data_IF_281650667664
#
_entry.id   IF_281650667664
#
_cell.length_a   1.000
_cell.length_b   1.000
_cell.length_c   1.000
_cell.angle_alpha   90.00
_cell.angle_beta   90.00
_cell.angle_gamma   90.00
#
_symmetry.space_group_name_H-M   'P 1'
#
loop_
_entity.id
_entity.type
_entity.pdbx_description
1 polymer ?
#
# COMPACT_ATOMS: atom_id res chain seq x y z
N UNK A 1 16.79 3.10 3.53
CA UNK A 1 17.40 3.48 5.10
C UNK A 1 17.92 4.49 4.73
N UNK A 2 18.60 5.69 5.80
CA UNK A 2 19.09 6.72 5.24
C UNK A 2 20.56 6.82 6.02
N UNK A 3 21.71 6.81 5.47
CA UNK A 3 22.60 6.78 5.90
C UNK A 3 23.79 5.23 5.08
N UNK A 4 25.06 5.25 5.86
CA UNK A 4 25.89 3.94 4.80
C UNK A 4 25.24 2.73 5.16
N UNK A 5 24.59 2.15 6.44
CA UNK A 5 23.92 0.98 6.67
C UNK A 5 24.87 -0.11 6.37
N UNK A 6 26.43 0.06 6.41
CA UNK A 6 26.95 -0.97 5.88
C UNK A 6 27.32 -2.56 7.10
N UNK A 7 27.40 -1.88 8.39
CA UNK A 7 27.08 -2.62 9.31
C UNK A 7 25.93 -3.70 9.23
N UNK A 8 24.81 -3.57 8.59
CA UNK A 8 23.81 -4.29 8.47
C UNK A 8 23.68 -5.21 7.11
N UNK A 9 24.01 -6.73 7.88
CA UNK A 9 24.05 -7.50 6.62
C UNK A 9 22.37 -7.62 5.80
N UNK A 10 21.73 -7.19 5.94
CA UNK A 10 20.41 -7.74 5.57
C UNK A 10 20.16 -5.66 4.75
N UNK A 11 21.09 -5.05 4.84
CA UNK A 11 21.00 -3.60 4.13
C UNK A 11 21.28 -4.01 2.83
N UNK A 12 20.95 -4.38 1.50
CA UNK A 12 21.37 -4.03 0.12
C UNK A 12 20.36 -3.02 -0.30
N UNK A 13 21.26 -2.85 -1.78
CA UNK A 13 20.18 -2.08 -2.55
C UNK A 13 19.33 -3.08 -3.66
N UNK A 14 18.81 -2.62 -3.70
CA UNK A 14 17.45 -3.00 -4.60
C UNK A 14 16.52 -2.52 -5.23
N UNK A 15 15.07 -2.88 -5.60
CA UNK A 15 14.46 -2.34 -6.33
C UNK A 15 13.75 -1.46 -5.67
N UNK A 16 13.66 -0.40 -5.34
CA UNK A 16 12.40 0.74 -4.49
C UNK A 16 11.81 1.42 -5.51
N UNK A 17 10.40 1.37 -5.47
CA UNK A 17 9.02 2.29 -5.87
C UNK A 17 8.99 3.34 -5.90
N UNK A 18 9.71 4.10 -4.71
CA UNK A 18 10.33 5.36 -4.78
C UNK A 18 11.51 6.01 -5.13
N UNK A 19 11.74 5.30 -6.33
CA UNK A 19 13.14 5.23 -6.93
C UNK A 19 14.19 5.90 -6.49
N UNK A 20 14.28 5.56 -4.85
CA UNK A 20 15.72 5.62 -4.17
C UNK A 20 16.65 4.49 -4.46
N UNK A 21 17.15 4.53 -5.17
CA UNK A 21 18.10 3.59 -5.89
C UNK A 21 19.57 3.87 -5.09
N UNK A 22 19.64 5.21 -4.90
CA UNK A 22 20.90 5.40 -3.62
C UNK A 22 20.63 5.14 -2.33
N UNK A 23 19.62 4.58 -2.27
CA UNK A 23 19.51 3.96 -0.50
C UNK A 23 19.43 2.87 -0.55
N UNK A 24 19.99 2.19 0.59
CA UNK A 24 20.03 0.58 1.15
C UNK A 24 18.78 0.13 1.46
N UNK A 25 18.21 -0.40 1.32
CA UNK A 25 17.00 -1.73 1.62
C UNK A 25 16.65 -2.22 2.87
N UNK A 26 15.59 -2.32 3.44
CA UNK A 26 15.19 -3.96 3.54
C UNK A 26 14.32 -4.75 3.16
N UNK A 27 13.82 -6.02 2.81
CA UNK A 27 12.35 -6.12 2.51
C UNK A 27 11.96 -6.92 3.84
N UNK A 28 10.33 -6.13 4.00
CA UNK A 28 9.63 -6.91 4.86
C UNK A 28 8.63 -8.09 4.21
N UNK A 29 8.39 -8.87 5.11
CA UNK A 29 7.41 -9.58 4.84
C UNK A 29 6.23 -9.68 5.71
N UNK A 30 5.15 -9.31 5.48
CA UNK A 30 4.18 -9.39 6.47
C UNK A 30 2.84 -10.11 6.81
N UNK A 31 2.69 -11.37 7.62
CA UNK A 31 1.37 -12.00 7.51
C UNK A 31 0.32 -11.23 8.46
N UNK A 32 -1.14 -11.02 7.77
CA UNK A 32 -2.15 -10.15 8.62
C UNK A 32 -3.46 -11.66 8.32
N UNK A 33 -4.15 -11.19 9.47
CA UNK A 33 -5.58 -11.67 9.45
C UNK A 33 -6.03 -10.82 8.24
N UNK A 34 -7.72 -11.69 7.88
CA UNK A 34 -8.90 -10.77 6.93
C UNK A 34 -8.76 -9.61 7.72
N UNK A 35 -8.79 -8.91 8.40
CA UNK A 35 -9.29 -7.98 9.31
C UNK A 35 -8.25 -7.20 9.38
N UNK A 36 -6.99 -7.62 9.03
CA UNK A 36 -5.54 -6.94 8.54
C UNK A 36 -4.80 -6.33 10.04
N UNK A 37 -5.21 -7.30 10.95
CA UNK A 37 -4.27 -7.97 12.41
C UNK A 37 -2.77 -8.54 11.95
N UNK A 38 -2.16 -8.13 12.38
CA UNK A 38 -0.53 -8.51 11.86
C UNK A 38 -0.63 -10.02 13.04
N UNK A 39 -0.31 -11.09 12.26
CA UNK A 39 0.11 -12.14 12.99
C UNK A 39 2.06 -12.61 13.34
N UNK A 40 2.24 -12.14 11.60
CA UNK A 40 4.17 -12.40 11.88
C UNK A 40 4.26 -11.20 10.81
N UNK A 41 5.75 -11.11 10.86
CA UNK A 41 6.45 -10.59 10.24
C UNK A 41 8.04 -11.22 9.95
N UNK A 42 9.07 -11.03 8.72
CA UNK A 42 10.20 -11.44 8.44
C UNK A 42 11.13 -10.12 7.56
N UNK A 43 12.31 -9.99 7.75
CA UNK A 43 13.20 -9.12 7.55
C UNK A 43 14.02 -9.80 6.73
N UNK A 44 14.00 -9.23 5.55
CA UNK A 44 14.65 -10.22 4.35
C UNK A 44 15.98 -9.08 3.59
N UNK A 45 16.79 -9.59 3.07
CA UNK A 45 18.00 -8.84 3.05
C UNK A 45 17.10 -7.98 1.38
N UNK A 46 17.14 -7.02 1.35
CA UNK A 46 16.94 -5.23 0.66
C UNK A 46 16.76 -5.74 -0.78
N UNK A 47 17.30 -7.11 -1.79
CA UNK A 47 17.91 -7.16 -3.28
C UNK A 47 16.84 -8.49 -3.07
N UNK A 48 16.44 -9.11 -2.32
CA UNK A 48 15.24 -10.46 -2.19
C UNK A 48 13.73 -10.13 -3.37
N UNK A 49 13.67 -10.95 -4.10
CA UNK A 49 12.78 -10.56 -4.82
C UNK A 49 11.94 -11.28 -4.27
N UNK A 50 10.30 -11.24 -4.34
CA UNK A 50 9.21 -11.07 -4.10
C UNK A 50 8.69 -12.96 -4.34
N UNK A 51 9.18 -13.12 -5.86
CA UNK A 51 8.98 -14.68 -6.08
C UNK A 51 10.33 -15.92 -5.60
N UNK A 52 11.30 -15.24 -4.79
CA UNK A 52 11.93 -16.29 -4.50
C UNK A 52 11.74 -16.85 -3.00
N UNK A 53 11.22 -15.82 -2.64
CA UNK A 53 11.16 -15.60 -1.01
C UNK A 53 9.55 -16.62 -0.48
N UNK A 54 8.60 -17.11 -1.62
CA UNK A 54 7.06 -17.19 -0.83
C UNK A 54 7.27 -18.81 -0.52
N UNK A 55 8.01 -19.55 -1.30
CA UNK A 55 8.32 -21.43 -0.61
C UNK A 55 8.86 -21.13 0.75
N UNK A 56 10.13 -20.54 1.08
CA UNK A 56 10.65 -20.64 2.66
C UNK A 56 9.88 -20.23 3.50
N UNK A 57 9.15 -18.93 2.86
CA UNK A 57 8.16 -18.14 3.98
C UNK A 57 6.78 -19.15 4.37
N UNK A 58 6.60 -19.90 3.30
CA UNK A 58 5.17 -21.25 3.47
C UNK A 58 6.00 -21.89 4.37
N UNK A 59 7.16 -22.48 4.27
CA UNK A 59 7.92 -23.66 5.13
C UNK A 59 7.91 -23.47 6.31
N UNK A 60 8.17 -22.10 6.78
CA UNK A 60 8.56 -21.43 7.72
C UNK A 60 6.87 -21.21 8.88
N UNK A 61 5.97 -20.66 7.80
CA UNK A 61 4.63 -20.71 8.66
C UNK A 61 3.94 -22.04 9.01
N UNK A 62 4.26 -22.90 8.01
CA UNK A 62 4.05 -24.36 8.43
C UNK A 62 4.66 -25.06 9.76
N UNK A 63 5.83 -24.77 9.73
CA UNK A 63 6.90 -24.86 10.72
C UNK A 63 6.53 -24.29 12.29
N UNK A 64 6.41 -22.92 11.94
CA UNK A 64 5.14 -22.10 13.47
C UNK A 64 4.27 -22.42 13.50
N UNK A 65 3.45 -22.85 12.84
CA UNK A 65 2.13 -23.10 13.11
C UNK A 65 1.40 -24.08 12.86
N UNK A 66 2.09 -25.15 12.50
CA UNK A 66 1.93 -26.33 11.96
C UNK A 66 0.90 -26.32 10.40
N UNK A 67 0.69 -27.24 9.65
CA UNK A 67 -0.01 -27.87 8.72
C UNK A 67 -1.67 -27.40 8.84
N UNK A 68 -2.20 -26.97 8.12
CA UNK A 68 -3.79 -26.70 7.86
C UNK A 68 -4.12 -26.56 6.84
N UNK A 69 -5.38 -26.43 6.67
CA UNK A 69 -6.35 -26.00 5.29
C UNK A 69 -5.98 -24.25 5.31
N UNK A 70 -4.90 -23.95 4.52
CA UNK A 70 -4.90 -22.39 4.55
C UNK A 70 -5.30 -21.99 2.89
N UNK A 71 -5.60 -20.54 2.68
CA UNK A 71 -5.83 -20.01 1.40
C UNK A 71 -5.20 -19.35 1.79
N UNK A 72 -4.00 -18.94 1.05
CA UNK A 72 -3.05 -18.09 0.45
C UNK A 72 -3.59 -17.41 -0.52
N UNK A 73 -4.16 -15.88 -0.12
CA UNK A 73 -4.26 -14.69 -0.79
C UNK A 73 -2.52 -13.81 -1.26
N UNK A 74 -2.82 -13.79 -2.13
CA UNK A 74 -1.54 -13.14 -2.72
C UNK A 74 -1.70 -12.26 -4.23
N UNK A 75 -1.08 -11.59 -4.46
CA UNK A 75 -0.63 -10.30 -5.45
C UNK A 75 -0.08 -11.02 -6.66
N UNK A 76 -1.05 -10.33 -7.97
CA UNK A 76 -0.35 -11.21 -9.00
C UNK A 76 1.35 -11.00 -9.01
N UNK A 77 2.22 -11.89 -9.43
CA UNK A 77 3.37 -11.54 -9.73
C UNK A 77 4.31 -12.28 -8.30
N UNK A 78 3.54 -12.61 -7.55
CA UNK A 78 4.12 -13.16 -5.56
C UNK A 78 4.37 -14.78 -6.22
N UNK A 79 3.55 -15.52 -7.24
CA UNK A 79 3.84 -16.66 -6.88
C UNK A 79 4.61 -17.09 -8.41
N UNK A 80 5.46 -17.83 -8.96
CA UNK A 80 5.82 -18.62 -9.70
C UNK A 80 4.62 -20.04 -10.27
N UNK A 81 4.80 -19.97 -11.75
CA UNK A 81 4.10 -21.44 -11.82
C UNK A 81 4.27 -22.94 -11.30
N UNK A 82 5.86 -22.82 -11.45
CA UNK A 82 6.47 -23.84 -10.36
C UNK A 82 5.45 -23.91 -8.94
N UNK A 83 5.61 -22.60 -8.14
CA UNK A 83 5.54 -22.89 -6.40
C UNK A 83 3.42 -23.39 -6.90
N UNK A 84 2.87 -22.77 -7.70
CA UNK A 84 1.66 -22.86 -7.74
C UNK A 84 1.60 -24.53 -8.49
N UNK A 85 2.25 -25.17 -8.95
CA UNK A 85 2.39 -26.72 -9.54
C UNK A 85 2.51 -27.13 -8.27
N UNK A 86 3.58 -26.99 -6.92
CA UNK A 86 3.94 -27.52 -6.10
C UNK A 86 2.51 -27.47 -4.98
N UNK A 87 1.94 -25.91 -4.88
CA UNK A 87 0.61 -25.81 -3.99
C UNK A 87 -0.53 -26.65 -4.47
N UNK A 88 -0.62 -27.00 -5.50
CA UNK A 88 -1.93 -27.97 -6.18
C UNK A 88 -1.64 -29.03 -5.58
N UNK A 89 -0.15 -29.43 -5.27
CA UNK A 89 -0.87 -30.76 -4.73
C UNK A 89 -1.30 -30.97 -3.49
N UNK A 90 -2.45 -31.54 -3.86
CA UNK A 90 -3.57 -31.59 -2.57
C UNK A 90 -3.48 -32.57 -1.23
N UNK A 91 -1.95 -33.03 -0.88
CA UNK A 91 -1.82 -34.13 -0.50
C UNK A 91 -0.81 -32.88 0.61
N UNK A 92 -0.70 -31.81 0.65
CA UNK A 92 -0.41 -30.79 1.11
C UNK A 92 -1.51 -30.00 2.02
N UNK A 93 -2.54 -29.77 1.24
CA UNK A 93 -3.85 -29.33 1.98
C UNK A 93 -3.70 -27.31 2.14
N UNK A 94 -2.78 -27.30 0.80
CA UNK A 94 -2.39 -25.47 0.53
C UNK A 94 -3.50 -25.37 -0.81
N UNK A 95 -4.17 -24.10 -0.16
CA UNK A 95 -5.07 -23.30 -1.00
C UNK A 95 -4.16 -22.27 -1.66
N UNK A 96 -4.48 -21.55 -2.78
CA UNK A 96 -4.16 -20.24 -3.25
C UNK A 96 -5.56 -19.82 -3.49
N UNK A 97 -5.36 -18.23 -3.71
CA UNK A 97 -6.08 -17.35 -4.73
C UNK A 97 -5.35 -16.12 -4.54
N UNK A 98 -4.69 -15.85 -6.07
CA UNK A 98 -3.78 -15.41 -6.73
C UNK A 98 -4.42 -14.42 -7.81
N UNK A 99 -4.11 -12.84 -7.95
CA UNK A 99 -4.71 -12.19 -9.02
C UNK A 99 -3.85 -13.06 -10.62
N UNK A 100 -4.27 -12.49 -11.67
CA UNK A 100 -3.37 -13.12 -12.85
C UNK A 100 -2.84 -12.14 -13.78
N UNK A 101 -2.41 -11.90 -14.38
CA UNK A 101 -1.81 -11.09 -15.43
C UNK A 101 -2.80 -11.00 -16.42
N UNK A 102 -3.24 -9.69 -17.00
CA UNK A 102 -4.23 -9.01 -17.82
C UNK A 102 -3.89 -10.09 -19.27
N UNK A 103 -2.34 -10.34 -19.55
CA UNK A 103 -2.52 -11.51 -20.81
C UNK A 103 -3.27 -12.81 -20.84
N UNK A 104 -3.41 -12.94 -19.65
CA UNK A 104 -4.26 -14.83 -19.83
C UNK A 104 -5.77 -14.02 -19.56
N UNK A 105 -6.45 -13.24 -19.40
CA UNK A 105 -7.52 -12.49 -19.85
C UNK A 105 -7.67 -12.80 -21.42
N UNK A 106 -6.87 -12.54 -22.25
CA UNK A 106 -7.18 -12.56 -23.71
C UNK A 106 -6.58 -14.10 -24.03
N UNK A 107 -6.11 -15.13 -23.62
CA UNK A 107 -5.98 -16.43 -23.76
C UNK A 107 -7.40 -16.96 -23.83
N UNK A 108 -8.20 -16.34 -22.81
CA UNK A 108 -9.57 -17.35 -22.71
C UNK A 108 -10.59 -16.57 -23.10
N UNK A 109 -10.54 -15.54 -23.74
CA UNK A 109 -11.18 -14.44 -24.04
C UNK A 109 -13.09 -15.00 -24.48
N UNK A 110 -12.65 -16.01 -25.48
CA UNK A 110 -13.70 -16.66 -25.85
C UNK A 110 -14.47 -17.78 -25.41
N UNK A 111 -14.06 -18.34 -24.23
CA UNK A 111 -14.57 -18.93 -23.10
C UNK A 111 -15.39 -17.77 -22.31
N UNK A 112 -15.16 -16.27 -22.18
CA UNK A 112 -15.85 -15.71 -21.13
C UNK A 112 -17.09 -15.36 -22.16
N UNK A 113 -16.81 -14.90 -23.18
CA UNK A 113 -17.87 -14.16 -23.89
C UNK A 113 -19.12 -15.21 -24.32
N UNK A 114 -19.24 -16.96 -24.02
CA UNK A 114 -20.23 -17.48 -23.68
C UNK A 114 -20.50 -17.66 -22.06
N UNK A 115 -20.08 -17.07 -21.07
CA UNK A 115 -20.64 -17.19 -19.92
C UNK A 115 -21.51 -16.10 -19.30
N UNK A 116 -22.23 -16.42 -18.62
CA UNK A 116 -23.43 -15.33 -18.06
C UNK A 116 -22.58 -14.69 -16.50
N UNK A 117 -22.58 -13.41 -16.52
CA UNK A 117 -22.58 -12.51 -15.53
C UNK A 117 -23.25 -12.84 -13.92
N UNK A 118 -22.29 -12.87 -12.86
CA UNK A 118 -23.10 -13.24 -11.46
C UNK A 118 -22.62 -11.83 -10.98
N UNK A 119 -24.06 -11.61 -10.32
CA UNK A 119 -23.91 -9.92 -9.72
C UNK A 119 -23.29 -10.59 -7.99
N UNK A 120 -22.17 -9.92 -7.73
CA UNK A 120 -21.36 -10.10 -6.19
C UNK A 120 -21.93 -8.90 -5.47
N UNK A 121 -22.17 -7.94 -5.88
CA UNK A 121 -22.67 -6.97 -5.57
C UNK A 121 -23.09 -5.86 -6.31
N UNK A 122 -23.70 -4.72 -5.72
CA UNK A 122 -23.72 -3.43 -7.13
C UNK A 122 -23.14 -2.95 -8.43
N UNK A 123 -21.50 -3.08 -7.43
CA UNK A 123 -20.42 -2.57 -8.50
C UNK A 123 -20.14 -3.89 -9.62
N UNK A 124 -19.83 -4.42 -8.85
CA UNK A 124 -19.13 -6.10 -9.36
C UNK A 124 -19.83 -7.18 -9.65
N UNK A 125 -19.25 -7.76 -11.01
CA UNK A 125 -20.08 -9.15 -11.25
C UNK A 125 -18.28 -9.98 -11.61
N UNK A 126 -19.26 -10.78 -11.90
CA UNK A 126 -17.83 -12.13 -12.35
C UNK A 126 -18.60 -13.11 -13.29
N UNK A 127 -17.43 -13.63 -13.81
CA UNK A 127 -17.66 -15.35 -14.43
C UNK A 127 -16.72 -16.36 -14.17
N UNK A 128 -17.14 -16.85 -13.20
CA UNK A 128 -16.08 -18.35 -13.20
C UNK A 128 -16.48 -19.49 -14.39
N UNK A 129 -14.86 -19.84 -14.41
CA UNK A 129 -14.86 -21.72 -14.88
C UNK A 129 -13.71 -22.10 -14.52
N UNK A 130 -13.82 -23.19 -14.83
CA UNK A 130 -13.08 -23.99 -14.12
C UNK A 130 -11.86 -24.96 -15.78
N UNK A 131 -10.84 -24.77 -15.35
CA UNK A 131 -9.87 -25.75 -16.18
C UNK A 131 -8.66 -26.27 -15.56
N UNK A 132 -7.87 -27.29 -16.30
CA UNK A 132 -6.96 -27.92 -15.25
C UNK A 132 -6.68 -27.96 -13.84
N UNK A 133 -7.63 -28.61 -13.25
CA UNK A 133 -7.85 -27.96 -11.69
C UNK A 133 -8.34 -26.76 -10.93
N UNK A 134 -7.90 -26.03 -11.62
CA UNK A 134 -8.14 -24.47 -11.07
C UNK A 134 -9.74 -24.29 -11.70
N UNK A 135 -9.68 -22.91 -10.88
CA UNK A 135 -10.98 -21.91 -10.64
C UNK A 135 -10.89 -21.04 -11.63
N UNK A 136 -10.77 -20.10 -12.26
CA UNK A 136 -10.51 -18.92 -12.85
C UNK A 136 -12.04 -17.83 -12.61
N UNK A 137 -11.68 -16.60 -11.86
CA UNK A 137 -12.75 -15.65 -11.75
C UNK A 137 -12.60 -14.36 -12.66
N UNK A 138 -13.19 -14.21 -13.76
CA UNK A 138 -13.27 -13.13 -13.92
C UNK A 138 -13.73 -12.36 -13.52
N UNK A 139 -13.75 -10.86 -12.94
CA UNK A 139 -14.38 -9.83 -12.07
C UNK A 139 -14.34 -8.71 -12.87
N UNK A 140 -15.24 -8.01 -13.09
CA UNK A 140 -15.40 -6.78 -13.55
C UNK A 140 -15.72 -5.76 -12.39
N UNK A 141 -15.27 -4.59 -11.96
CA UNK A 141 -15.32 -3.46 -11.36
C UNK A 141 -15.59 -2.22 -11.59
N UNK A 142 -16.99 -1.48 -11.57
CA UNK A 142 -17.44 -0.54 -11.92
C UNK A 142 -16.06 0.75 -11.49
N UNK A 143 -16.08 0.64 -10.41
CA UNK A 143 -14.90 1.73 -9.42
C UNK A 143 -13.14 1.84 -9.99
N UNK A 144 -12.76 0.19 -10.40
CA UNK A 144 -11.99 0.00 -11.02
C UNK A 144 -11.79 0.52 -12.56
N UNK A 145 -12.79 0.15 -13.45
CA UNK A 145 -13.28 0.50 -14.47
C UNK A 145 -13.10 2.19 -14.50
N UNK A 146 -14.21 3.57 -14.05
CA UNK A 146 -13.80 4.73 -13.73
C UNK A 146 -12.70 4.81 -13.82
N UNK A 147 -11.88 3.95 -12.86
CA UNK A 147 -10.11 4.99 -12.35
C UNK A 147 -9.07 4.50 -13.72
N UNK A 148 -9.27 3.43 -14.02
CA UNK A 148 -8.98 3.26 -14.96
C UNK A 148 -8.61 3.89 -16.39
N UNK A 149 -10.13 4.36 -16.68
CA UNK A 149 -10.44 5.51 -17.69
C UNK A 149 -9.98 6.85 -17.57
N UNK A 150 -10.10 7.57 -16.58
CA UNK A 150 -9.92 8.48 -15.56
C UNK A 150 -8.05 8.62 -15.86
N UNK A 151 -7.78 7.46 -15.70
CA UNK A 151 -5.70 7.70 -15.64
C UNK A 151 -5.32 7.77 -17.31
N UNK A 152 -6.28 6.73 -17.96
CA UNK A 152 -5.48 6.53 -19.52
C UNK A 152 -6.39 8.11 -19.92
N UNK A 153 -7.18 8.32 -19.89
CA UNK A 153 -7.55 9.85 -20.47
C UNK A 153 -6.78 10.74 -19.99
N UNK A 154 -6.17 11.01 -18.52
CA UNK A 154 -5.40 12.20 -18.38
C UNK A 154 -4.17 11.51 -18.70
N UNK A 155 -3.50 10.75 -18.96
CA UNK A 155 -2.26 10.21 -19.66
C UNK A 155 -2.34 10.34 -20.81
N UNK A 156 -3.28 10.25 -21.77
CA UNK A 156 -3.16 10.48 -23.56
C UNK A 156 -3.69 11.79 -23.57
N UNK A 157 -4.26 12.72 -22.81
CA UNK A 157 -4.34 14.05 -22.89
C UNK A 157 -3.01 14.67 -22.56
N UNK A 158 -2.33 14.74 -21.99
CA UNK A 158 -0.91 15.25 -20.94
C UNK A 158 0.20 15.09 -22.63
N UNK A 159 -0.04 13.60 -23.29
CA UNK A 159 0.81 13.43 -24.16
C UNK A 159 0.32 14.04 -25.33
N UNK A 160 -0.59 14.20 -25.89
CA UNK A 160 -1.19 15.00 -26.93
C UNK A 160 -0.74 16.71 -26.81
N UNK A 161 -1.20 17.17 -25.89
CA UNK A 161 -0.35 18.54 -25.22
C UNK A 161 0.93 18.62 -25.09
N UNK A 162 1.35 17.59 -24.56
CA UNK A 162 3.19 17.91 -25.02
C UNK A 162 3.67 17.18 -26.53
N UNK A 163 3.03 16.56 -26.95
CA UNK A 163 3.34 16.30 -28.64
C UNK A 163 2.80 17.66 -29.79
N UNK A 164 1.65 18.25 -29.48
CA UNK A 164 1.22 19.50 -29.89
C UNK A 164 2.53 20.64 -29.58
N UNK A 165 2.62 20.99 -28.34
CA UNK A 165 3.94 21.74 -27.84
C UNK A 165 5.16 21.62 -28.90
N UNK A 166 5.43 20.41 -28.89
CA UNK A 166 6.71 19.41 -29.85
C UNK A 166 6.57 20.28 -31.36
N UNK A 167 5.24 20.12 -31.75
CA UNK A 167 4.93 20.63 -33.28
C UNK A 167 4.83 21.98 -33.57
N UNK A 168 4.54 22.85 -32.52
CA UNK A 168 4.44 24.05 -32.17
C UNK A 168 5.84 24.52 -32.00
N UNK A 169 6.99 23.95 -31.19
CA UNK A 169 8.49 25.06 -31.51
C UNK A 169 9.00 25.00 -32.62
N UNK A 170 8.75 23.57 -33.09
CA UNK A 170 9.50 23.07 -34.40
C UNK A 170 10.88 22.72 -33.98
N UNK A 171 11.34 22.15 -33.00
CA UNK A 171 12.75 21.64 -32.35
C UNK A 171 13.35 20.79 -33.62
N UNK A 172 14.75 20.75 -33.42
CA UNK A 172 15.89 20.40 -34.51
C UNK A 172 15.34 18.75 -34.31
N UNK A 173 15.44 17.78 -35.29
CA UNK A 173 15.06 16.46 -35.01
C UNK A 173 14.90 15.70 -34.30
N UNK A 174 16.95 15.52 -34.03
CA UNK A 174 16.94 15.16 -32.77
C UNK A 174 16.69 15.30 -31.31
N UNK A 175 16.55 16.73 -30.94
CA UNK A 175 15.49 17.33 -30.20
C UNK A 175 14.08 16.80 -29.64
N UNK A 176 13.67 16.67 -31.27
CA UNK A 176 12.07 16.04 -31.11
C UNK A 176 12.23 14.54 -30.83
N UNK A 177 13.40 13.89 -31.35
CA UNK A 177 12.99 12.40 -31.18
C UNK A 177 13.68 11.93 -29.34
N UNK A 178 14.18 12.98 -28.67
CA UNK A 178 15.06 12.70 -27.50
C UNK A 178 13.57 12.95 -26.45
N UNK A 179 12.43 13.99 -27.22
CA UNK A 179 11.66 14.91 -26.00
C UNK A 179 10.72 13.83 -26.32
N UNK A 180 10.46 13.02 -27.54
CA UNK A 180 9.46 12.14 -27.87
C UNK A 180 9.73 10.94 -26.74
N UNK A 181 10.84 10.37 -27.07
CA UNK A 181 11.30 9.22 -25.53
C UNK A 181 10.89 9.84 -24.61
N UNK A 182 11.26 10.62 -23.98
CA UNK A 182 10.47 11.40 -22.97
C UNK A 182 9.19 11.00 -22.18
N UNK A 183 8.36 11.82 -23.84
CA UNK A 183 7.29 11.48 -23.54
C UNK A 183 6.38 9.89 -23.63
N UNK A 184 7.19 9.54 -23.93
CA UNK A 184 6.52 7.85 -24.09
C UNK A 184 6.53 7.75 -22.94
N UNK A 185 7.51 7.27 -22.46
CA UNK A 185 8.09 6.98 -20.81
C UNK A 185 7.15 7.10 -19.32
N UNK A 186 7.04 8.57 -20.16
CA UNK A 186 6.27 9.64 -18.94
C UNK A 186 4.23 8.88 -19.30
N UNK A 187 4.08 8.69 -20.99
CA UNK A 187 2.79 8.26 -21.21
C UNK A 187 2.36 6.60 -20.52
N UNK A 188 3.54 6.12 -21.22
CA UNK A 188 3.79 4.36 -20.94
C UNK A 188 2.61 4.28 -21.64
N UNK A 189 1.46 3.38 -21.24
CA UNK A 189 0.84 2.52 -22.27
C UNK A 189 0.05 3.36 -22.85
N UNK A 190 -0.34 4.73 -22.47
CA UNK A 190 -1.20 5.47 -23.30
C UNK A 190 -0.30 5.80 -24.71
N UNK A 191 1.01 5.88 -24.68
CA UNK A 191 1.31 6.12 -26.11
C UNK A 191 1.02 5.47 -27.29
N UNK A 192 0.92 4.00 -26.96
CA UNK A 192 0.66 3.39 -27.99
C UNK A 192 -0.91 3.44 -28.41
N UNK A 193 -1.35 4.35 -28.23
CA UNK A 193 -2.90 4.65 -28.63
C UNK A 193 -2.66 6.15 -29.68
N UNK A 194 -1.16 6.38 -30.23
CA UNK A 194 -0.99 7.60 -30.84
C UNK A 194 -0.16 6.79 -31.70
N UNK A 195 -0.57 7.33 -33.25
CA UNK A 195 0.28 6.85 -34.25
C UNK A 195 1.51 8.38 -34.65
N UNK A 196 2.53 7.99 -34.68
CA UNK A 196 3.05 9.72 -35.04
C UNK A 196 4.09 8.52 -36.09
N UNK A 197 3.61 9.95 -36.95
CA UNK A 197 4.90 9.64 -38.23
C UNK A 197 5.48 11.18 -37.84
N UNK A 198 6.98 10.86 -37.61
CA UNK A 198 8.41 11.45 -37.77
C UNK A 198 8.67 12.68 -39.12
N UNK A 199 9.02 13.61 -39.30
CA UNK A 199 9.78 13.81 -40.74
C UNK A 199 10.85 13.35 -41.19
N UNK A 200 11.21 13.30 -42.16
CA UNK A 200 12.30 12.69 -43.05
C UNK A 200 13.48 13.78 -42.18
N UNK A 201 14.65 13.01 -43.06
CA UNK A 201 15.98 13.72 -42.92
C UNK A 201 16.18 14.82 -43.34
N UNK A 202 16.44 15.80 -42.99
CA UNK A 202 16.12 17.18 -43.47
C UNK A 202 15.17 18.19 -43.82
N UNK A 203 13.55 17.56 -43.43
CA UNK A 203 12.92 17.89 -43.31
C UNK A 203 12.42 18.87 -41.85
N UNK A 204 11.90 19.88 -42.12
CA UNK A 204 11.57 20.62 -40.60
C UNK A 204 10.53 19.76 -40.30
N UNK A 205 10.47 20.43 -38.68
CA UNK A 205 9.03 20.13 -38.41
C UNK A 205 7.94 20.96 -38.08
N UNK A 206 6.78 20.15 -38.69
CA UNK A 206 5.74 21.21 -39.43
C UNK A 206 4.47 20.24 -38.89
N UNK A 207 3.33 20.79 -39.09
CA UNK A 207 2.10 20.14 -39.20
C UNK A 207 1.94 18.72 -40.15
N UNK A 208 2.84 19.10 -41.59
CA UNK A 208 2.60 17.96 -42.68
C UNK A 208 3.83 17.15 -42.56
N UNK A 209 5.10 17.28 -41.76
CA UNK A 209 6.27 16.55 -41.73
C UNK A 209 5.72 15.63 -40.02
N UNK A 210 5.03 16.46 -39.15
CA UNK A 210 5.11 15.82 -37.55
C UNK A 210 3.41 15.25 -37.73
N UNK A 211 3.02 14.06 -38.29
CA UNK A 211 1.72 13.84 -38.34
C UNK A 211 1.62 12.91 -36.43
N UNK A 212 0.32 13.47 -36.13
CA UNK A 212 -0.36 12.80 -34.73
C UNK A 212 -1.52 12.36 -35.28
N UNK A 213 -2.01 11.23 -35.27
CA UNK A 213 -3.33 10.40 -34.77
C UNK A 213 -3.87 9.02 -34.20
N UNK A 214 -4.19 9.65 -33.46
CA UNK A 214 -4.93 8.62 -32.40
C UNK A 214 -6.26 7.76 -33.02
N UNK A 215 -4.91 6.38 -32.69
CA UNK A 215 -6.23 5.00 -33.11
C UNK A 215 -7.18 5.15 -32.07
N UNK A 216 -8.38 5.33 -32.31
CA UNK A 216 -9.85 5.36 -31.78
C UNK A 216 -9.82 4.21 -31.70
N UNK A 217 -9.68 3.00 -32.79
CA UNK A 217 -10.32 1.61 -32.58
C UNK A 217 -9.17 0.97 -31.27
N UNK A 218 -8.22 1.01 -31.35
CA UNK A 218 -7.47 0.51 -30.28
C UNK A 218 -7.89 1.27 -28.87
N UNK A 219 -8.07 2.32 -29.05
CA UNK A 219 -8.44 3.33 -27.73
C UNK A 219 -9.42 2.61 -27.23
N UNK A 220 -10.99 2.48 -28.02
CA UNK A 220 -12.05 1.64 -27.74
C UNK A 220 -12.24 0.44 -27.49
N UNK A 221 -11.57 -0.73 -27.78
CA UNK A 221 -10.81 -2.11 -27.71
C UNK A 221 -10.23 -2.03 -25.92
N UNK A 222 -9.18 -1.32 -25.65
CA UNK A 222 -8.43 -0.91 -24.20
C UNK A 222 -10.21 -0.42 -23.24
N UNK A 223 -10.90 0.13 -23.67
CA UNK A 223 -12.16 1.00 -22.89
C UNK A 223 -12.90 -0.51 -22.30
N UNK A 224 -13.15 -1.37 -23.50
CA UNK A 224 -13.95 -2.42 -23.13
C UNK A 224 -13.47 -4.05 -22.41
N UNK A 225 -12.17 -3.66 -22.05
CA UNK A 225 -10.94 -4.31 -21.12
C UNK A 225 -10.95 -3.90 -19.55
N UNK A 226 -11.95 -2.51 -19.57
CA UNK A 226 -11.19 -1.59 -18.21
C UNK A 226 -12.49 -2.15 -16.96
N UNK A 227 -11.68 -2.10 -15.89
CA UNK A 227 -12.37 -3.05 -14.56
C UNK A 227 -11.95 -4.43 -14.81
N UNK A 228 -11.96 -5.30 -15.51
CA UNK A 228 -11.83 -6.41 -15.63
C UNK A 228 -10.15 -7.01 -14.97
N UNK A 229 -10.46 -8.15 -14.46
CA UNK A 229 -9.24 -8.59 -13.52
C UNK A 229 -9.32 -9.83 -13.31
N UNK A 230 -8.21 -10.82 -13.43
CA UNK A 230 -8.96 -12.19 -13.75
C UNK A 230 -8.28 -13.18 -11.90
N UNK A 231 -8.44 -13.52 -11.34
CA UNK A 231 -8.78 -14.43 -10.32
C UNK A 231 -7.94 -15.83 -10.56
N UNK A 232 -7.37 -16.07 -9.95
CA UNK A 232 -7.21 -18.34 -10.38
C UNK A 232 -7.14 -18.56 -8.68
N UNK A 233 -7.23 -19.76 -8.42
CA UNK A 233 -7.44 -21.02 -6.89
C UNK A 233 -7.42 -22.02 -7.79
N UNK A 234 -6.81 -22.94 -6.60
CA UNK A 234 -7.33 -24.24 -6.59
C UNK A 234 -8.22 -24.64 -6.25
N UNK A 235 -8.86 -24.14 -5.57
CA UNK A 235 -10.79 -24.00 -4.70
C UNK A 235 -11.66 -24.22 -5.71
N UNK A 236 -11.50 -25.35 -6.39
CA UNK A 236 -12.59 -25.70 -7.73
C UNK A 236 -14.20 -25.60 -7.57
N UNK A 237 -14.21 -26.05 -6.03
CA UNK A 237 -15.52 -25.99 -5.93
C UNK A 237 -16.22 -24.96 -4.73
N UNK A 238 -15.22 -24.01 -4.80
CA UNK A 238 -15.81 -22.68 -4.33
C UNK A 238 -16.70 -21.94 -4.79
N UNK A 239 -17.71 -20.87 -4.07
CA UNK A 239 -18.37 -19.54 -4.64
C UNK A 239 -17.18 -18.41 -5.01
N UNK A 240 -17.64 -17.98 -6.66
CA UNK A 240 -16.70 -17.31 -7.14
C UNK A 240 -16.94 -15.89 -6.30
N UNK A 241 -18.46 -15.71 -5.96
CA UNK A 241 -18.44 -14.33 -5.13
C UNK A 241 -17.32 -14.86 -3.35
N UNK A 242 -17.33 -15.55 -3.31
CA UNK A 242 -16.19 -15.99 -1.85
C UNK A 242 -15.09 -15.58 -1.99
N UNK A 243 -14.58 -15.90 -2.93
CA UNK A 243 -12.81 -15.96 -3.69
C UNK A 243 -12.76 -14.65 -4.00
N UNK A 244 -13.65 -13.97 -4.60
CA UNK A 244 -13.24 -12.20 -4.85
C UNK A 244 -13.66 -11.84 -3.64
N UNK A 245 -14.50 -11.72 -2.66
CA UNK A 245 -13.98 -11.48 -1.45
C UNK A 245 -12.88 -11.57 -0.33
N UNK A 246 -12.59 -12.57 -0.89
CA UNK A 246 -10.94 -12.93 -0.14
C UNK A 246 -10.07 -12.18 -0.98
N UNK A 247 -9.95 -12.63 -1.78
CA UNK A 247 -8.97 -11.49 -2.86
C UNK A 247 -8.85 -9.67 -2.52
N UNK A 248 -10.11 -9.13 -2.23
CA UNK A 248 -10.18 -7.75 -2.11
C UNK A 248 -10.07 -7.55 -0.51
N UNK A 249 -9.65 -8.74 0.47
CA UNK A 249 -8.80 -8.39 1.60
C UNK A 249 -7.36 -7.72 1.37
N UNK A 250 -6.54 -8.25 0.11
CA UNK A 250 -5.62 -7.67 -0.43
C UNK A 250 -5.28 -6.36 0.12
N UNK A 251 -6.52 -5.77 -0.11
CA UNK A 251 -6.59 -4.22 -0.08
C UNK A 251 -6.17 -3.75 1.63
N UNK A 252 -6.81 -4.53 2.55
CA UNK A 252 -5.98 -4.51 3.84
C UNK A 252 -4.62 -4.48 4.22
N UNK A 253 -3.94 -5.25 3.38
CA UNK A 253 -2.46 -5.92 3.43
C UNK A 253 -1.82 -4.38 2.53
N UNK A 254 -2.86 -3.49 1.32
CA UNK A 254 -1.66 -2.72 1.01
C UNK A 254 -2.20 -1.25 2.35
N UNK A 255 -3.51 -1.29 2.94
CA UNK A 255 -3.61 -0.19 3.82
C UNK A 255 -2.66 -0.53 4.60
N UNK A 256 -2.00 -1.74 5.68
CA UNK A 256 -1.27 -2.13 6.42
C UNK A 256 0.38 -1.43 5.82
N UNK A 257 0.25 -1.79 5.06
CA UNK A 257 2.10 -1.40 4.73
C UNK A 257 1.91 0.48 4.44
N UNK A 258 0.94 0.74 4.17
CA UNK A 258 0.46 2.23 3.42
C UNK A 258 0.80 2.90 5.30
N UNK A 259 -0.02 2.80 6.18
CA UNK A 259 0.09 2.53 7.82
C UNK A 259 1.02 2.48 8.36
N UNK A 260 2.05 1.47 8.44
CA UNK A 260 3.30 1.39 8.88
C UNK A 260 4.44 2.53 8.09
N UNK A 261 4.20 2.82 6.81
CA UNK A 261 4.93 3.25 5.68
C UNK A 261 5.07 4.67 6.30
N UNK A 262 3.76 5.25 6.64
CA UNK A 262 3.18 6.70 6.66
C UNK A 262 3.07 7.27 7.93
N UNK A 263 2.01 6.30 8.58
CA UNK A 263 1.85 6.87 10.03
C UNK A 263 2.81 6.66 10.65
N UNK A 264 3.21 5.41 10.86
CA UNK A 264 4.14 4.66 11.91
C UNK A 264 5.51 4.95 11.86
N UNK A 265 5.51 6.22 11.01
CA UNK A 265 6.70 6.22 10.52
C UNK A 265 8.05 5.36 10.44
N UNK A 266 7.78 3.71 9.99
CA UNK A 266 8.64 3.12 9.75
C UNK A 266 9.78 3.33 8.64
N UNK A 267 9.61 4.17 8.35
CA UNK A 267 10.75 4.84 6.99
C UNK A 267 10.53 6.69 7.13
N UNK A 268 11.98 7.12 7.04
CA UNK A 268 13.01 6.49 6.77
C UNK A 268 13.61 5.70 7.98
N UNK A 269 14.60 4.60 7.90
CA UNK A 269 14.67 4.36 9.03
C UNK A 269 16.61 5.06 9.00
N UNK A 270 16.78 5.43 10.33
CA UNK A 270 17.89 6.53 10.23
C UNK A 270 19.37 5.55 11.33
N UNK A 271 18.86 4.55 11.79
CA UNK A 271 19.68 3.67 12.64
C UNK A 271 21.07 2.92 11.85
N UNK A 272 21.94 2.80 12.51
CA UNK A 272 23.25 1.72 12.02
C UNK A 272 23.50 0.80 12.23
N UNK A 273 22.85 0.09 13.45
CA UNK A 273 23.66 -1.13 14.48
C UNK A 273 22.30 -1.52 13.92
N UNK A 274 22.35 -3.00 13.54
CA UNK A 274 21.45 -4.23 13.04
C UNK A 274 20.23 -4.15 14.02
N UNK A 275 21.26 -4.61 15.34
CA UNK A 275 20.17 -4.21 16.66
C UNK A 275 18.70 -3.10 16.86
N UNK A 276 19.39 -2.08 16.59
CA UNK A 276 18.95 -0.92 16.66
C UNK A 276 17.36 -0.93 15.40
N UNK A 277 18.01 -1.17 14.03
CA UNK A 277 16.93 -1.35 13.45
C UNK A 277 15.68 -2.89 13.39
N UNK A 278 16.34 -3.60 14.10
CA UNK A 278 15.42 -4.68 14.38
C UNK A 278 14.43 -4.46 15.30
N UNK A 279 14.91 -3.24 16.58
CA UNK A 279 13.74 -2.90 17.65
C UNK A 279 12.83 -1.77 16.81
N UNK A 280 13.78 -0.98 15.66
CA UNK A 280 12.62 0.02 15.26
C UNK A 280 11.55 -1.04 14.78
N UNK A 281 12.07 -2.12 13.60
CA UNK A 281 11.31 -2.45 13.01
C UNK A 281 10.16 -3.13 13.99
N UNK A 282 10.22 -4.09 14.75
CA UNK A 282 9.22 -4.52 16.33
C UNK A 282 8.66 -3.32 16.33
N UNK A 283 9.02 -2.49 16.93
CA UNK A 283 8.01 -1.32 17.58
C UNK A 283 7.17 -1.08 16.64
N UNK A 284 7.42 -0.73 15.48
CA UNK A 284 6.61 -0.56 14.45
C UNK A 284 5.87 -1.62 14.13
N UNK A 285 5.75 -2.73 14.13
CA UNK A 285 5.20 -3.76 14.03
C UNK A 285 3.96 -3.85 15.34
N UNK A 286 4.37 -3.63 16.66
CA UNK A 286 3.59 -3.28 18.08
C UNK A 286 2.63 -2.25 17.40
N UNK A 287 3.30 -1.18 17.37
CA UNK A 287 2.36 0.18 16.76
C UNK A 287 1.03 -0.47 16.17
N UNK A 288 1.34 -1.40 14.65
CA UNK A 288 0.10 -1.41 13.95
C UNK A 288 -0.74 -2.25 14.26
N UNK A 289 -0.37 -3.55 15.19
CA UNK A 289 -0.98 -3.88 16.24
C UNK A 289 -2.10 -3.42 16.50
N UNK A 290 -1.57 -2.38 17.48
CA UNK A 290 -2.26 -1.71 18.32
C UNK A 290 -3.27 -0.46 17.29
N UNK A 291 -2.86 -0.06 16.21
CA UNK A 291 -3.44 0.56 15.26
C UNK A 291 -5.06 0.06 14.57
N UNK A 292 -4.44 -1.53 15.11
CA UNK A 292 -5.64 -2.44 13.82
C UNK A 292 -6.70 -2.45 15.08
N UNK A 293 -6.26 -3.06 16.48
CA UNK A 293 -7.28 -3.40 17.60
C UNK A 293 -7.99 -2.11 17.44
N UNK A 294 -7.04 -0.41 17.79
CA UNK A 294 -7.92 0.73 18.00
C UNK A 294 -8.79 0.81 16.97
N UNK A 295 -8.71 0.33 15.51
CA UNK A 295 -9.46 0.72 14.05
C UNK A 295 -10.83 0.01 14.60
N UNK A 296 -10.38 -1.72 14.70
CA UNK A 296 -11.85 -2.30 15.21
C UNK A 296 -12.42 -1.62 15.95
N UNK A 297 -11.74 -1.47 17.45
CA UNK A 297 -12.74 -0.96 18.26
C UNK A 297 -13.71 0.35 18.25
N UNK A 298 -12.72 1.13 17.33
CA UNK A 298 -13.91 2.37 17.02
C UNK A 298 -14.62 2.14 15.95
N UNK A 299 -14.68 0.95 14.79
CA UNK A 299 -15.63 1.28 14.37
C UNK A 299 -16.39 0.17 14.89
N UNK A 300 -16.84 -0.71 16.13
CA UNK A 300 -18.05 -1.29 16.79
C UNK A 300 -18.52 -0.04 17.65
N UNK A 301 -17.61 0.85 18.46
CA UNK A 301 -17.85 1.89 19.24
C UNK A 301 -18.19 3.41 18.51
N UNK A 302 -17.62 3.99 18.01
CA UNK A 302 -17.37 5.04 17.17
C UNK A 302 -17.44 5.13 15.38
N UNK A 303 -18.24 4.72 15.04
CA UNK A 303 -17.84 4.63 13.31
C UNK A 303 -18.32 5.95 13.01
N UNK A 304 -17.13 5.68 11.93
CA UNK A 304 -16.70 6.70 11.13
C UNK A 304 -15.78 7.32 11.79
N UNK A 305 -14.72 7.38 12.78
CA UNK A 305 -13.21 7.89 12.89
C UNK A 305 -12.41 6.26 12.50
N UNK A 306 -11.31 7.51 12.62
CA UNK A 306 -9.95 6.54 12.37
C UNK A 306 -9.14 6.73 13.18
N UNK A 307 -8.42 5.43 13.26
CA UNK A 307 -7.26 5.52 14.45
C UNK A 307 -6.79 7.14 14.93
N UNK A 308 -6.48 7.73 13.98
CA UNK A 308 -5.58 8.78 13.37
C UNK A 308 -6.11 10.17 14.21
N UNK A 309 -7.27 9.90 13.90
CA UNK A 309 -8.68 11.18 13.77
C UNK A 309 -8.20 11.22 15.49
N UNK A 310 -8.52 9.92 16.14
CA UNK A 310 -9.29 9.39 17.56
C UNK A 310 -7.95 10.10 18.52
N UNK A 311 -6.88 9.58 17.99
CA UNK A 311 -5.53 9.90 18.91
C UNK A 311 -5.33 11.45 18.14
N UNK A 312 -5.45 12.42 17.47
CA UNK A 312 -5.43 13.64 17.22
C UNK A 312 -6.25 14.39 18.29
N UNK A 313 -7.50 14.06 18.42
CA UNK A 313 -8.16 14.34 19.03
C UNK A 313 -7.92 14.26 20.38
N UNK A 314 -7.76 13.13 20.99
CA UNK A 314 -7.04 13.03 22.49
C UNK A 314 -6.26 13.06 22.52
N UNK A 315 -5.28 13.61 21.97
CA UNK A 315 -3.84 14.14 22.76
C UNK A 315 -3.89 15.70 22.97
N UNK A 316 -4.98 16.40 22.18
CA UNK A 316 -5.46 17.80 22.73
C UNK A 316 -5.83 17.71 24.24
N UNK A 317 -5.92 16.62 24.87
CA UNK A 317 -6.14 16.52 26.56
C UNK A 317 -4.63 16.37 27.30
N UNK A 318 -4.18 17.06 27.59
CA UNK A 318 -3.13 17.37 28.49
C UNK A 318 -2.77 17.40 29.92
N UNK A 319 -1.97 17.01 30.66
CA UNK A 319 -1.66 16.91 31.90
C UNK A 319 -0.61 18.64 31.66
N UNK A 320 -1.12 19.18 32.45
CA UNK A 320 -0.49 20.70 32.81
C UNK A 320 0.17 21.19 34.30
N UNK A 321 0.97 21.54 34.93
CA UNK A 321 1.56 21.96 35.85
C UNK A 321 0.87 23.19 36.22
N UNK A 322 0.00 23.67 37.66
CA UNK A 322 -0.51 24.44 37.59
C UNK A 322 0.31 25.05 38.84
N UNK A 323 1.33 26.29 38.81
CA UNK A 323 2.29 26.22 39.92
C UNK A 323 1.76 27.10 40.49
N UNK A 324 2.18 27.55 42.04
CA UNK A 324 1.75 28.66 42.81
C UNK A 324 3.13 28.48 43.73
N UNK A 325 3.13 30.08 43.86
CA UNK A 325 4.27 30.43 44.91
C UNK A 325 3.40 30.46 46.30
N UNK A 326 4.40 29.94 47.02
CA UNK A 326 4.16 30.16 48.31
C UNK A 326 5.09 30.92 49.43
N UNK A 327 4.32 31.34 50.88
CA UNK A 327 4.71 32.67 51.29
C UNK A 327 5.90 32.24 51.78
N UNK A 328 6.46 31.13 52.18
CA UNK A 328 7.85 30.65 52.28
C UNK A 328 9.20 30.84 51.41
N UNK A 329 8.17 30.70 50.30
CA UNK A 329 9.30 30.83 48.65
C UNK A 329 9.44 29.58 48.19
N UNK A 330 8.94 28.94 48.34
CA UNK A 330 8.46 27.56 47.40
C UNK A 330 7.43 27.53 47.09
N UNK A 331 7.34 26.54 45.67
CA UNK A 331 6.18 26.18 44.44
C UNK A 331 5.67 25.21 45.11
N UNK A 332 3.71 25.40 45.42
CA UNK A 332 3.27 24.47 44.99
C UNK A 332 2.84 24.07 43.30
N UNK A 333 3.28 22.86 43.35
CA UNK A 333 2.62 22.43 41.65
C UNK A 333 1.28 21.54 42.11
N UNK A 334 0.47 21.88 41.40
CA UNK A 334 -0.49 20.62 40.97
C UNK A 334 -0.78 20.74 39.84
N UNK A 335 -0.52 18.66 39.37
CA UNK A 335 -0.83 18.69 37.80
C UNK A 335 -2.32 18.23 37.65
N UNK A 336 -2.75 19.06 36.54
CA UNK A 336 -3.91 19.12 36.48
C UNK A 336 -4.33 18.52 34.97
N UNK A 337 -5.46 17.80 34.24
CA UNK A 337 -5.52 17.81 32.84
C UNK A 337 -6.15 18.36 32.90
N UNK A 338 -6.34 19.35 31.49
CA UNK A 338 -7.45 20.13 30.91
C UNK A 338 -8.49 19.31 30.72
N UNK A 339 -9.87 20.05 30.77
CA UNK A 339 -10.69 19.45 30.95
C UNK A 339 -11.46 18.98 29.14
N UNK A 340 -11.92 17.77 28.82
CA UNK A 340 -11.80 17.67 27.98
C UNK A 340 -13.25 18.51 27.12
N UNK A 341 -13.17 18.76 26.02
CA UNK A 341 -14.14 19.27 25.14
C UNK A 341 -15.83 18.61 24.65
N UNK A 342 -16.46 18.83 24.54
CA UNK A 342 -17.71 18.13 24.43
C UNK A 342 -17.66 16.58 23.31
N UNK A 343 -16.76 17.02 22.29
CA UNK A 343 -16.90 15.95 21.77
C UNK A 343 -15.55 14.69 21.84
N UNK A 344 -14.68 15.36 22.42
CA UNK A 344 -13.71 14.47 23.57
C UNK A 344 -14.90 13.80 24.70
N UNK A 345 -15.67 14.35 25.28
CA UNK A 345 -16.24 13.68 26.21
C UNK A 345 -16.92 12.62 25.73
N UNK A 346 -17.98 12.56 24.54
CA UNK A 346 -18.57 11.81 23.49
C UNK A 346 -17.68 10.91 23.40
N UNK A 347 -16.86 10.78 22.77
CA UNK A 347 -15.53 9.69 22.29
C UNK A 347 -14.98 9.12 23.77
N UNK A 348 -14.72 9.44 24.44
CA UNK A 348 -14.25 8.72 25.78
C UNK A 348 -15.74 7.64 26.31
N UNK A 349 -17.15 8.62 26.41
CA UNK A 349 -17.77 7.32 26.88
C UNK A 349 -18.33 6.75 25.92
N UNK A 350 -17.70 7.12 24.13
CA UNK A 350 -18.20 6.12 23.49
C UNK A 350 -17.28 4.79 23.91
N UNK A 351 -15.89 4.83 23.89
CA UNK A 351 -14.81 4.19 23.96
C UNK A 351 -14.69 3.64 25.02
N UNK A 352 -15.69 3.81 25.97
CA UNK A 352 -15.54 3.64 27.85
C UNK A 352 -14.37 3.48 28.39
N UNK A 353 -13.67 4.68 28.04
CA UNK A 353 -12.45 5.06 28.81
C UNK A 353 -12.75 6.40 29.49
N UNK A 354 -11.88 6.20 30.91
CA UNK A 354 -11.85 7.61 32.12
C UNK A 354 -10.31 7.76 31.76
N UNK A 355 -10.11 9.04 32.25
CA UNK A 355 -9.56 10.11 32.16
C UNK A 355 -8.48 9.38 33.84
N UNK A 356 -7.47 9.70 33.68
CA UNK A 356 -6.63 9.03 34.77
C UNK A 356 -6.93 9.99 35.89
N UNK A 357 -6.96 9.19 37.16
CA UNK A 357 -7.04 10.31 38.18
C UNK A 357 -5.86 11.16 38.51
N UNK A 358 -6.32 12.43 38.88
CA UNK A 358 -5.07 13.71 39.09
C UNK A 358 -4.01 13.38 39.88
N UNK A 359 -2.83 13.82 39.65
CA UNK A 359 -1.70 13.37 40.38
C UNK A 359 -1.92 14.20 41.92
N UNK A 360 -1.55 13.65 43.21
CA UNK A 360 -0.89 14.69 43.97
C UNK A 360 -0.07 15.95 43.99
N UNK A 361 -0.75 16.88 44.40
CA UNK A 361 0.15 18.03 44.76
C UNK A 361 1.52 17.68 45.05
N UNK A 362 2.45 18.77 44.57
CA UNK A 362 3.66 18.34 45.33
C UNK A 362 4.44 19.80 45.40
N UNK A 363 5.29 19.88 46.38
CA UNK A 363 6.14 21.25 46.71
C UNK A 363 7.17 21.31 46.00
N UNK A 364 8.18 21.70 45.40
CA UNK A 364 9.43 22.45 44.53
C UNK A 364 9.73 23.59 45.47
N UNK A 365 11.51 22.86 45.97
CA UNK A 365 11.83 24.11 46.46
C UNK A 365 13.05 24.95 45.57
N UNK A 366 12.95 26.33 45.16
CA UNK A 366 13.91 26.75 44.40
C UNK A 366 14.89 26.37 44.11
N UNK A 367 15.70 25.82 43.10
CA UNK A 367 17.73 25.57 43.51
C UNK A 367 18.22 26.87 43.79
N UNK A 368 18.73 26.91 44.50
CA UNK A 368 20.31 27.87 44.71
C UNK A 368 20.35 28.94 43.76
N UNK A 369 20.07 29.52 43.38
CA UNK A 369 20.45 30.51 42.32
C UNK A 369 22.20 30.16 42.48
N UNK A 370 22.65 29.92 41.14
CA UNK A 370 24.36 29.58 40.68
C UNK A 370 24.71 31.02 41.25
N UNK A 371 24.19 32.39 41.14
CA UNK A 371 24.83 33.72 41.51
C UNK A 371 25.62 33.79 42.49
N UNK A 372 25.54 32.38 43.84
CA UNK A 372 26.43 33.21 45.27
C UNK A 372 27.67 32.65 45.01
N UNK A 373 28.48 32.49 43.82
CA UNK A 373 29.90 32.14 44.07
C UNK A 373 30.38 32.77 43.10
N UNK A 374 30.32 34.48 43.74
CA UNK A 374 31.57 35.14 43.26
C UNK A 374 31.37 36.54 44.28
N UNK A 375 32.25 35.60 44.78
CA UNK A 375 33.20 36.75 46.20
C UNK A 375 33.80 36.33 46.74
#
# INVERSE_FOLDING_TARGET
MEGEGEEIPKAKHGYSRDKRFDCRQVVIALVVTPEGFPLAYEVMEGNTSERTTLRGFLAKIETQYGRGERVWVMDRGIPTEEVLEEMRDRERGIFYLVGTPRGKIQQYEKKWLELPWQKVRESVEVKPFAEEGELYVLAKSEGRRAKERAIRRRKLGRLLETLHKLRQSSPARDQLLLRIGAAKKEAGRAFGFVAIRLPEEGEEVSRQTFILRVDKEKFRKAELRDGHYLLRSNLVGEDPSVLWQLYIQLTQIEAAFKTLKSELGLRPIYHQLEKRVEAHLFVAFLAYALSVTLKQRLEALAPGLTPRAALEKLATIQMIDVCFPTTDGRWLIMPRSTQPKPDQQLMLHRLQLTLPAQPPPRIKVPEPSEDGLAM
#
